data_IF_487817779673
#
_entry.id   IF_487817779673
#
_cell.length_a   1.000
_cell.length_b   1.000
_cell.length_c   1.000
_cell.angle_alpha   90.00
_cell.angle_beta   90.00
_cell.angle_gamma   90.00
#
_symmetry.space_group_name_H-M   'P 1'
#
loop_
_entity.id
_entity.type
_entity.pdbx_description
1 polymer ?
#
# COMPACT_ATOMS: atom_id res chain seq x y z
N UNK A 1 -12.50 -23.24 5.33
CA UNK A 1 -10.87 -23.68 6.14
C UNK A 1 -10.46 -21.93 5.87
N UNK A 2 -10.18 -20.91 7.02
CA UNK A 2 -9.76 -19.80 6.38
C UNK A 2 -7.80 -20.35 6.41
N UNK A 3 -7.25 -20.42 5.44
CA UNK A 3 -5.57 -21.03 5.98
C UNK A 3 -5.24 -19.89 6.98
N UNK A 4 -4.70 -20.00 7.73
CA UNK A 4 -3.62 -19.18 8.73
C UNK A 4 -2.41 -18.81 8.17
N UNK A 5 -2.15 -17.37 7.78
CA UNK A 5 -1.15 -17.33 7.14
C UNK A 5 0.28 -17.33 8.00
N UNK A 6 0.87 -18.45 7.76
CA UNK A 6 2.26 -19.12 8.34
C UNK A 6 3.30 -18.08 8.86
N UNK A 7 4.17 -18.36 9.43
CA UNK A 7 5.03 -17.81 9.62
C UNK A 7 6.26 -17.83 8.77
N UNK A 8 6.22 -18.81 8.53
CA UNK A 8 7.29 -19.37 6.96
C UNK A 8 7.28 -18.17 5.82
N UNK A 9 5.59 -18.01 5.66
CA UNK A 9 5.22 -17.03 4.56
C UNK A 9 5.37 -15.99 5.02
N UNK A 10 5.10 -15.07 6.00
CA UNK A 10 5.64 -13.84 6.52
C UNK A 10 6.74 -13.53 6.34
N UNK A 11 8.12 -14.17 6.76
CA UNK A 11 9.42 -14.05 6.54
C UNK A 11 9.57 -14.07 4.55
N UNK A 12 9.36 -14.59 4.21
CA UNK A 12 9.94 -13.99 2.59
C UNK A 12 8.97 -13.72 1.89
N UNK A 13 7.90 -12.66 2.72
CA UNK A 13 6.97 -11.43 2.14
C UNK A 13 7.60 -10.99 2.82
N UNK A 14 7.77 -10.37 3.92
CA UNK A 14 8.64 -9.70 4.12
C UNK A 14 10.49 -8.98 3.68
N UNK A 15 10.87 -10.13 3.36
CA UNK A 15 11.82 -9.90 2.77
C UNK A 15 12.19 -9.36 0.66
N UNK A 16 10.74 -9.57 0.32
CA UNK A 16 10.37 -9.15 -0.83
C UNK A 16 10.08 -7.77 -0.83
N UNK A 17 8.99 -7.17 0.55
CA UNK A 17 8.58 -6.07 0.63
C UNK A 17 10.03 -5.04 0.41
N UNK A 18 10.77 -5.61 1.04
CA UNK A 18 12.16 -4.88 1.31
C UNK A 18 12.86 -4.69 0.12
N UNK A 19 12.78 -5.90 -0.84
CA UNK A 19 13.81 -6.02 -2.15
C UNK A 19 13.34 -4.99 -2.84
N UNK A 20 11.33 -5.10 -3.09
CA UNK A 20 11.22 -3.64 -3.99
C UNK A 20 10.89 -2.74 -3.87
N UNK A 21 11.02 -2.11 -2.13
CA UNK A 21 11.43 -1.05 -2.14
C UNK A 21 12.77 -0.71 -2.02
N UNK A 22 13.68 -1.46 -2.78
CA UNK A 22 14.66 -1.30 -3.16
C UNK A 22 15.36 -1.61 -4.82
N UNK A 23 14.42 -1.40 -5.54
CA UNK A 23 14.25 -1.21 -6.53
C UNK A 23 14.18 -2.40 -7.28
N UNK A 24 13.70 -3.56 -6.78
CA UNK A 24 13.21 -4.60 -7.11
C UNK A 24 12.06 -4.82 -7.60
N UNK A 25 12.10 -4.94 -8.99
CA UNK A 25 10.15 -5.19 -10.13
C UNK A 25 9.30 -6.10 -9.12
N UNK A 26 8.46 -5.89 -8.77
CA UNK A 26 7.22 -6.25 -8.13
C UNK A 26 6.56 -7.59 -9.02
N UNK A 27 5.63 -7.92 -8.08
CA UNK A 27 4.24 -9.08 -8.86
C UNK A 27 3.32 -7.49 -8.55
N UNK A 28 2.70 -7.68 -9.79
CA UNK A 28 1.27 -7.28 -10.11
C UNK A 28 0.12 -8.00 -10.63
N UNK A 29 -0.89 -7.41 -9.60
CA UNK A 29 -2.29 -7.98 -10.66
C UNK A 29 -2.73 -8.23 -12.05
N UNK A 30 -2.45 -6.54 -12.59
CA UNK A 30 -2.64 -5.66 -13.75
C UNK A 30 -1.94 -5.08 -14.00
N UNK A 31 -1.69 -5.10 -15.66
CA UNK A 31 -1.04 -4.30 -16.25
C UNK A 31 -0.52 -2.95 -16.00
N UNK A 32 0.92 -2.52 -15.50
CA UNK A 32 1.55 -1.53 -14.75
C UNK A 32 1.56 -0.08 -14.99
N UNK A 33 0.11 1.20 -14.59
CA UNK A 33 0.08 2.33 -14.82
C UNK A 33 1.54 2.84 -14.87
N UNK A 34 1.23 4.10 -15.94
CA UNK A 34 2.20 5.05 -16.09
C UNK A 34 2.81 5.52 -15.00
N UNK A 35 2.32 5.81 -14.01
CA UNK A 35 3.00 6.51 -12.58
C UNK A 35 3.49 5.52 -11.92
N UNK A 36 3.01 4.38 -11.55
CA UNK A 36 3.81 2.78 -11.07
C UNK A 36 5.25 2.90 -11.60
N UNK A 37 5.34 2.40 -13.13
CA UNK A 37 6.62 2.36 -13.61
C UNK A 37 7.49 3.68 -13.47
N UNK A 38 7.40 4.96 -13.41
CA UNK A 38 7.90 5.97 -12.94
C UNK A 38 8.55 5.99 -11.85
N UNK A 39 7.40 5.41 -10.79
CA UNK A 39 8.09 5.51 -9.12
C UNK A 39 8.75 4.00 -8.88
N UNK A 40 8.89 2.98 -9.76
CA UNK A 40 9.93 2.57 -9.77
C UNK A 40 11.09 2.30 -10.28
N UNK A 41 11.12 3.31 -11.42
CA UNK A 41 12.15 4.32 -11.95
C UNK A 41 13.20 4.65 -10.36
N UNK A 42 11.99 5.67 -9.84
CA UNK A 42 12.66 6.44 -8.69
C UNK A 42 13.47 5.24 -7.92
N UNK A 43 12.63 4.51 -7.38
CA UNK A 43 13.25 3.34 -6.63
C UNK A 43 14.67 2.55 -6.83
N UNK A 44 14.53 2.45 -7.56
CA UNK A 44 16.25 2.28 -8.39
C UNK A 44 16.99 2.94 -8.72
N UNK A 45 16.51 4.21 -8.82
CA UNK A 45 18.06 5.71 -8.64
C UNK A 45 18.19 5.68 -6.89
N UNK A 46 17.00 5.62 -6.25
CA UNK A 46 17.90 5.81 -4.60
C UNK A 46 18.75 4.46 -4.59
N UNK A 47 17.88 3.25 -4.84
CA UNK A 47 19.19 2.22 -4.60
C UNK A 47 20.51 2.43 -5.22
N UNK A 48 20.17 3.15 -6.56
CA UNK A 48 21.73 3.79 -6.69
C UNK A 48 22.52 4.23 -6.11
N UNK A 49 22.01 5.11 -5.14
CA UNK A 49 22.19 6.68 -4.48
C UNK A 49 22.20 7.80 -5.22
N UNK A 50 21.99 7.94 -5.98
CA UNK A 50 21.09 9.06 -7.08
C UNK A 50 19.84 9.58 -6.73
N UNK A 51 20.15 10.23 -5.54
CA UNK A 51 18.66 10.63 -4.74
C UNK A 51 18.04 11.70 -5.16
N UNK A 52 18.61 13.35 -5.70
CA UNK A 52 17.99 13.71 -6.38
C UNK A 52 17.04 13.72 -7.64
N UNK A 53 17.70 13.00 -8.48
CA UNK A 53 16.78 12.62 -9.68
C UNK A 53 15.95 11.38 -9.35
N UNK A 54 16.10 10.33 -8.24
CA UNK A 54 15.23 9.80 -7.60
C UNK A 54 13.63 10.56 -7.02
N UNK A 55 13.83 11.58 -6.47
CA UNK A 55 13.10 12.70 -5.93
C UNK A 55 12.37 12.79 -7.05
N UNK A 56 12.92 14.05 -8.42
CA UNK A 56 12.38 14.27 -9.48
C UNK A 56 11.58 13.28 -10.48
N UNK A 57 11.91 11.77 -10.23
CA UNK A 57 10.76 10.53 -10.55
C UNK A 57 9.53 10.64 -9.64
N UNK A 58 9.93 10.43 -8.22
CA UNK A 58 8.79 10.30 -7.63
C UNK A 58 7.91 11.46 -7.36
N UNK A 59 8.58 12.87 -7.75
CA UNK A 59 7.29 13.84 -7.90
C UNK A 59 6.76 13.98 -9.32
N UNK A 60 7.38 13.49 -10.29
CA UNK A 60 6.45 13.17 -11.39
C UNK A 60 5.59 12.09 -11.42
N UNK A 61 5.95 10.81 -10.55
CA UNK A 61 4.91 9.48 -10.26
C UNK A 61 3.86 10.18 -9.55
N UNK A 62 3.91 11.03 -8.13
CA UNK A 62 2.49 11.39 -7.73
C UNK A 62 2.07 12.47 -8.54
N UNK A 63 2.18 13.63 -9.37
CA UNK A 63 1.69 14.39 -10.64
C UNK A 63 0.93 13.77 -11.43
N UNK A 64 1.66 12.47 -11.82
CA UNK A 64 1.03 11.90 -12.77
C UNK A 64 0.03 10.89 -13.00
N UNK A 65 -0.55 10.45 -11.74
CA UNK A 65 -1.06 9.30 -11.15
C UNK A 65 -2.57 9.93 -11.22
N UNK A 66 -3.46 9.03 -11.46
CA UNK A 66 -4.79 9.07 -11.62
C UNK A 66 -5.27 9.40 -10.11
N UNK A 67 -6.27 10.59 -9.73
CA UNK A 67 -6.51 10.88 -8.34
C UNK A 67 -7.55 9.39 -8.26
N UNK A 68 -7.85 9.30 -6.91
CA UNK A 68 -8.64 8.24 -6.59
C UNK A 68 -10.06 9.62 -6.07
N UNK A 69 -11.38 9.44 -6.14
CA UNK A 69 -12.46 9.55 -6.12
C UNK A 69 -13.91 8.74 -5.64
N UNK A 70 -14.17 8.32 -4.37
CA UNK A 70 -14.94 7.85 -4.08
C UNK A 70 -15.35 7.55 -2.66
N UNK A 71 -15.31 6.62 -1.59
CA UNK A 71 -16.31 6.76 -0.10
C UNK A 71 -14.76 6.26 0.72
N UNK A 72 -14.45 6.15 1.66
CA UNK A 72 -14.30 5.63 3.23
C UNK A 72 -15.62 5.33 3.59
N UNK A 73 -16.09 4.54 4.38
CA UNK A 73 -17.59 3.87 4.62
C UNK A 73 -18.68 4.84 4.45
N UNK A 74 -19.14 4.96 3.41
CA UNK A 74 -20.17 5.81 2.90
C UNK A 74 -19.55 7.90 3.18
N UNK A 75 -18.11 7.84 3.44
CA UNK A 75 -17.68 9.03 3.38
C UNK A 75 -17.38 9.46 2.24
N UNK A 76 -17.78 10.53 1.24
CA UNK A 76 -17.15 11.24 -0.17
C UNK A 76 -15.63 11.58 0.39
N UNK A 77 -14.92 11.26 -0.16
CA UNK A 77 -12.61 11.41 -0.25
C UNK A 77 -12.77 11.12 -1.77
N UNK A 78 -11.35 12.34 -1.74
CA UNK A 78 -10.88 12.64 -2.76
C UNK A 78 -9.42 12.42 -2.61
N UNK A 79 -8.14 11.76 -3.24
CA UNK A 79 -6.94 11.52 -3.09
C UNK A 79 -7.09 10.03 -2.38
N UNK A 80 -6.24 9.52 -2.15
CA UNK A 80 -5.57 7.87 -1.75
C UNK A 80 -4.15 7.78 -1.93
N UNK A 81 -3.33 7.96 -0.86
CA UNK A 81 -2.10 7.61 -1.25
C UNK A 81 -1.73 7.08 0.54
N UNK A 82 -0.53 6.52 0.20
CA UNK A 82 0.13 5.88 1.37
C UNK A 82 0.97 6.99 1.91
N UNK A 83 1.61 6.97 3.53
CA UNK A 83 1.87 8.27 4.27
C UNK A 83 3.35 7.76 3.80
N UNK A 84 3.70 6.47 3.56
CA UNK A 84 5.40 6.26 2.97
C UNK A 84 5.19 6.79 1.65
N UNK A 85 6.37 7.69 1.07
CA UNK A 85 6.48 8.13 -0.33
C UNK A 85 6.75 7.14 -1.02
N UNK A 86 7.87 6.19 -0.66
CA UNK A 86 8.17 5.22 -1.59
C UNK A 86 6.96 4.09 -2.14
N UNK A 87 5.99 4.33 -1.06
CA UNK A 87 4.75 3.08 -1.61
C UNK A 87 4.00 3.88 -2.12
N UNK A 88 3.94 5.43 -1.67
CA UNK A 88 2.41 6.86 -2.38
C UNK A 88 1.24 6.09 -2.81
N UNK A 89 1.12 5.67 -4.19
CA UNK A 89 0.26 5.51 -4.44
C UNK A 89 -0.37 3.39 -4.92
N UNK A 90 0.44 2.56 -3.99
CA UNK A 90 0.56 1.15 -3.79
C UNK A 90 0.11 1.26 -2.93
N UNK A 91 -0.95 0.20 -3.22
CA UNK A 91 -1.40 -1.19 -1.53
C UNK A 91 -0.40 -2.04 -1.83
N UNK A 92 0.27 -2.66 -1.03
CA UNK A 92 0.62 -4.01 -0.68
C UNK A 92 -0.31 -5.03 -0.47
N UNK A 93 -0.52 -6.02 -0.75
CA UNK A 93 -1.27 -7.26 -1.03
C UNK A 93 -0.75 -8.42 -1.11
N UNK A 94 -0.81 -9.85 -0.03
CA UNK A 94 -0.31 -11.04 -0.52
C UNK A 94 -1.59 -11.73 -0.55
N UNK A 95 -1.55 -12.08 -2.18
CA UNK A 95 -2.53 -13.10 -3.49
C UNK A 95 -1.93 -14.71 -3.61
N UNK A 96 -2.57 -15.44 -3.36
CA UNK A 96 -1.64 -16.86 -3.48
C UNK A 96 -0.73 -17.09 -2.87
N UNK A 97 -0.03 -16.69 -1.90
CA UNK A 97 0.94 -16.81 -1.24
C UNK A 97 1.91 -15.72 -1.96
N UNK A 98 1.77 -14.84 -2.68
CA UNK A 98 2.62 -13.73 -3.24
C UNK A 98 2.39 -12.86 -2.83
N UNK A 99 3.36 -11.39 -2.69
CA UNK A 99 3.42 -10.66 -2.63
C UNK A 99 3.25 -9.54 -3.96
N UNK A 100 2.19 -8.72 -4.18
CA UNK A 100 1.97 -7.92 -5.13
C UNK A 100 1.71 -6.47 -4.61
N UNK A 101 2.03 -5.67 -5.76
CA UNK A 101 2.06 -3.87 -5.52
C UNK A 101 0.75 -3.99 -6.37
N UNK A 102 -0.34 -3.47 -5.62
CA UNK A 102 -1.42 -2.88 -6.66
C UNK A 102 -1.43 -1.75 -6.50
N UNK A 103 -1.51 -0.59 -7.58
CA UNK A 103 -2.13 0.37 -7.21
C UNK A 103 -3.42 1.02 -6.99
N UNK A 104 -3.56 2.11 -6.32
CA UNK A 104 -4.78 2.53 -6.08
C UNK A 104 -5.83 2.43 -6.84
N UNK A 105 -5.03 2.77 -8.35
CA UNK A 105 -6.10 3.31 -9.32
C UNK A 105 -6.51 2.10 -9.71
N UNK A 106 -6.22 0.97 -9.48
CA UNK A 106 -6.32 -0.29 -9.75
C UNK A 106 -7.45 -1.13 -9.38
N UNK A 107 -8.23 -0.50 -7.69
CA UNK A 107 -9.05 -1.09 -6.97
C UNK A 107 -10.55 0.00 -7.20
N UNK A 108 -11.24 -0.83 -7.72
CA UNK A 108 -12.43 -0.66 -7.66
C UNK A 108 -13.35 -0.51 -6.30
N UNK A 109 -12.96 -1.28 -5.39
CA UNK A 109 -13.16 -1.68 -4.18
C UNK A 109 -12.44 -2.15 -3.47
N UNK A 110 -12.38 -1.77 -1.93
CA UNK A 110 -11.70 -2.78 -1.22
C UNK A 110 -12.42 -2.99 0.75
N UNK A 111 -12.57 -4.16 0.81
CA UNK A 111 -12.92 -4.97 2.21
C UNK A 111 -11.84 -5.09 2.83
N UNK A 112 -11.90 -4.38 4.42
CA UNK A 112 -10.98 -4.90 5.46
C UNK A 112 -11.82 -5.90 6.58
N UNK A 113 -11.29 -7.08 6.77
CA UNK A 113 -12.28 -7.52 7.76
C UNK A 113 -11.67 -6.72 9.16
N UNK A 114 -13.15 -6.78 10.02
CA UNK A 114 -12.93 -6.68 11.39
C UNK A 114 -11.59 -7.32 12.26
N UNK A 115 -11.62 -6.62 13.29
CA UNK A 115 -10.09 -6.92 14.15
C UNK A 115 -10.97 -8.39 14.72
N UNK A 116 -10.58 -9.61 13.91
CA UNK A 116 -10.51 -10.90 14.84
C UNK A 116 -9.59 -10.95 16.17
N UNK A 117 -10.00 -12.07 16.74
CA UNK A 117 -8.80 -12.45 18.26
C UNK A 117 -7.63 -12.22 17.78
N UNK A 118 -6.99 -12.34 16.34
CA UNK A 118 -5.69 -13.00 15.94
C UNK A 118 -4.78 -11.71 16.10
N UNK A 119 -3.44 -11.88 16.80
CA UNK A 119 -2.66 -10.82 16.99
C UNK A 119 -1.72 -11.13 15.51
N UNK A 120 -2.08 -11.05 14.65
CA UNK A 120 -1.54 -11.34 12.89
C UNK A 120 -1.15 -10.13 12.39
N UNK A 121 -0.41 -9.77 11.76
CA UNK A 121 0.57 -8.68 11.07
C UNK A 121 -0.28 -8.27 9.41
N UNK A 122 -1.20 -9.67 9.40
CA UNK A 122 -1.80 -9.44 7.94
C UNK A 122 -3.68 -9.29 7.84
N UNK A 123 -3.91 -8.67 7.50
CA UNK A 123 -5.30 -8.51 8.27
C UNK A 123 -5.82 -8.52 6.30
N UNK A 124 -6.96 -10.24 6.83
CA UNK A 124 -7.76 -10.20 5.81
C UNK A 124 -8.27 -9.10 5.02
N UNK A 125 -7.99 -9.11 3.19
CA UNK A 125 -8.73 -8.15 2.55
C UNK A 125 -9.69 -8.61 1.53
N UNK A 126 -10.90 -8.11 1.03
CA UNK A 126 -10.90 -8.55 -0.16
C UNK A 126 -11.21 -7.16 -1.34
N UNK A 127 -10.78 -7.72 -2.62
CA UNK A 127 -11.07 -6.34 -3.81
C UNK A 127 -11.60 -6.91 -4.77
N UNK A 128 -12.24 -5.84 -5.20
CA UNK A 128 -12.67 -5.66 -6.34
C UNK A 128 -11.45 -4.76 -7.22
N UNK A 129 -11.13 -4.95 -8.19
CA UNK A 129 -10.55 -4.43 -9.16
C UNK A 129 -10.91 -4.13 -10.49
N UNK A 130 -10.95 -3.12 -10.95
CA UNK A 130 -11.28 -2.32 -12.23
C UNK A 130 -11.77 -2.75 -13.07
N UNK A 131 -11.33 -4.14 -13.28
CA UNK A 131 -11.51 -5.22 -14.77
C UNK A 131 -12.72 -6.34 -13.94
N UNK A 132 -13.40 -5.69 -13.08
CA UNK A 132 -14.60 -6.44 -11.96
C UNK A 132 -13.83 -7.92 -11.49
N UNK A 133 -12.75 -8.34 -11.47
CA UNK A 133 -11.91 -9.44 -10.86
C UNK A 133 -12.05 -9.19 -9.34
N UNK A 134 -12.79 -10.15 -8.57
CA UNK A 134 -12.41 -10.17 -7.10
C UNK A 134 -11.22 -11.07 -6.71
N UNK A 135 -10.33 -10.92 -5.45
CA UNK A 135 -9.34 -11.32 -5.10
C UNK A 135 -9.62 -11.39 -4.01
N UNK A 136 -9.25 -12.41 -3.26
CA UNK A 136 -9.13 -12.46 -1.95
C UNK A 136 -7.46 -12.43 -1.17
N UNK A 137 -7.23 -12.12 -0.23
CA UNK A 137 -5.80 -11.82 0.34
C UNK A 137 -5.48 -11.69 1.41
N UNK A 138 -3.91 -10.74 1.96
CA UNK A 138 -3.88 -10.49 3.22
C UNK A 138 -3.29 -9.15 2.92
N UNK A 139 -2.95 -7.86 3.95
CA UNK A 139 -2.80 -6.75 3.54
C UNK A 139 -1.68 -6.67 4.93
N UNK A 140 -0.16 -6.40 4.96
CA UNK A 140 0.53 -6.49 5.66
C UNK A 140 -0.17 -4.77 6.78
N UNK A 141 -0.32 -4.87 7.77
CA UNK A 141 -1.11 -3.69 8.47
C UNK A 141 0.23 -3.06 8.84
N UNK A 142 1.78 -3.93 8.92
CA UNK A 142 2.93 -3.04 9.51
C UNK A 142 3.72 -2.55 8.27
N UNK A 143 4.43 -1.22 8.36
CA UNK A 143 5.19 -1.14 7.76
C UNK A 143 6.83 -2.38 7.66
N UNK A 144 7.20 -2.29 6.60
CA UNK A 144 8.53 -3.36 6.25
C UNK A 144 9.90 -2.74 7.21
N UNK A 145 10.68 -3.70 7.78
CA UNK A 145 11.69 -3.54 8.80
C UNK A 145 11.56 -3.26 10.22
N UNK A 146 10.09 -2.94 10.50
CA UNK A 146 9.55 -2.19 11.79
C UNK A 146 10.05 -3.29 12.94
N UNK A 147 10.20 -4.49 12.55
CA UNK A 147 10.79 -5.55 13.56
C UNK A 147 12.05 -5.33 14.17
N UNK A 148 12.69 -4.32 13.56
CA UNK A 148 13.97 -3.99 14.21
C UNK A 148 14.43 -2.77 14.67
N UNK A 149 12.74 -2.16 14.85
CA UNK A 149 12.92 -1.12 15.84
C UNK A 149 13.39 -1.23 17.50
N UNK A 150 13.64 -0.11 18.11
CA UNK A 150 13.99 -0.24 19.52
C UNK A 150 12.19 -0.33 19.98
N UNK A 151 11.05 0.23 19.94
CA UNK A 151 9.87 0.55 20.83
C UNK A 151 9.35 -0.62 20.40
N UNK A 152 8.41 -1.12 21.12
CA UNK A 152 7.54 -2.24 20.84
C UNK A 152 6.49 -2.26 20.43
N UNK A 153 5.88 -1.04 20.56
CA UNK A 153 4.77 -0.47 20.00
C UNK A 153 4.79 -0.48 18.70
N UNK A 154 5.88 0.21 17.91
CA UNK A 154 6.15 -0.09 16.92
C UNK A 154 6.14 -1.39 15.89
N UNK A 155 7.23 -1.98 16.92
CA UNK A 155 7.22 -3.42 16.20
C UNK A 155 6.00 -4.15 16.40
N UNK A 156 5.08 -3.61 17.26
CA UNK A 156 3.71 -4.72 16.91
C UNK A 156 2.41 -3.83 15.78
N UNK A 157 2.85 -3.05 15.43
CA UNK A 157 1.85 -2.00 14.88
C UNK A 157 1.02 -1.60 15.71
N UNK A 158 1.31 -0.93 16.66
CA UNK A 158 -0.06 -0.55 17.55
C UNK A 158 0.14 1.26 17.37
N UNK A 159 2.01 1.93 17.11
CA UNK A 159 2.20 3.23 16.78
C UNK A 159 3.04 3.23 15.00
N UNK A 160 2.66 4.52 14.39
CA UNK A 160 3.72 5.10 13.86
C UNK A 160 4.60 5.60 14.04
N UNK A 161 6.46 5.36 13.11
CA UNK A 161 7.08 6.27 13.62
C UNK A 161 7.70 6.85 11.91
N UNK A 162 7.32 8.15 11.89
CA UNK A 162 7.61 9.05 10.88
C UNK A 162 8.78 9.82 11.05
N UNK A 163 9.82 9.41 9.04
CA UNK A 163 11.17 9.76 9.78
C UNK A 163 11.34 10.52 8.18
N UNK A 164 12.26 11.62 7.96
CA UNK A 164 12.71 12.19 6.83
C UNK A 164 13.63 11.02 6.74
N UNK A 165 13.79 10.28 5.59
CA UNK A 165 15.37 9.79 4.82
C UNK A 165 16.51 11.11 4.45
N UNK A 166 17.55 10.13 4.07
CA UNK A 166 18.31 11.31 3.48
C UNK A 166 18.07 11.62 1.88
N UNK A 167 17.09 10.80 1.18
CA UNK A 167 16.24 12.48 0.19
C UNK A 167 15.20 13.61 0.34
N UNK A 168 14.59 13.47 2.09
CA UNK A 168 13.68 14.20 2.61
C UNK A 168 12.48 13.41 2.00
N UNK A 169 12.32 12.37 1.86
CA UNK A 169 11.22 11.19 1.70
C UNK A 169 10.72 11.19 2.98
N UNK A 170 9.37 11.31 3.08
CA UNK A 170 8.49 10.68 4.50
C UNK A 170 9.08 9.06 4.11
N UNK A 171 9.07 8.50 5.16
CA UNK A 171 9.54 7.12 5.52
C UNK A 171 9.10 6.89 6.47
N UNK A 172 8.12 5.69 6.60
CA UNK A 172 7.30 5.02 7.94
C UNK A 172 7.73 3.66 8.61
N UNK A 173 7.44 3.60 9.66
CA UNK A 173 7.86 2.56 10.91
C UNK A 173 6.29 2.18 11.59
N UNK A 174 6.32 0.59 11.54
CA UNK A 174 4.87 0.63 12.38
C UNK A 174 4.08 0.14 12.03
N UNK A 175 2.60 0.66 12.29
CA UNK A 175 1.46 0.87 11.94
C UNK A 175 1.50 1.52 10.66
N UNK A 176 0.56 0.72 9.36
CA UNK A 176 0.42 1.58 8.11
C UNK A 176 -0.99 2.84 8.35
N UNK A 177 -0.82 3.81 7.80
CA UNK A 177 -1.17 4.79 7.75
C UNK A 177 -1.69 5.01 6.12
N UNK A 178 -2.43 5.37 5.48
CA UNK A 178 -2.97 6.26 4.34
C UNK A 178 -3.71 7.13 4.61
N UNK A 179 -3.15 8.42 3.86
CA UNK A 179 -4.03 9.63 3.64
C UNK A 179 -4.75 9.72 2.48
N UNK A 180 -6.09 9.68 3.02
CA UNK A 180 -7.34 9.61 2.02
C UNK A 180 -7.95 11.14 2.42
N UNK A 181 -8.53 11.74 1.01
CA UNK A 181 -8.70 12.85 1.73
C UNK A 181 -7.68 13.83 2.31
N UNK A 182 -8.16 14.53 3.51
CA UNK A 182 -7.81 15.17 4.57
C UNK A 182 -7.29 14.68 5.61
N UNK A 183 -7.63 13.09 5.77
CA UNK A 183 -7.11 12.70 6.80
C UNK A 183 -6.47 11.67 6.53
N UNK A 184 -5.81 11.09 7.72
CA UNK A 184 -4.85 9.97 8.09
C UNK A 184 -5.35 8.51 8.56
N UNK A 185 -5.73 7.92 7.64
CA UNK A 185 -6.56 6.49 8.17
C UNK A 185 -5.51 5.39 8.75
N UNK A 186 -5.50 4.24 9.95
CA UNK A 186 -5.08 3.17 9.88
C UNK A 186 -6.08 2.30 9.11
N UNK A 187 -5.48 1.06 9.15
CA UNK A 187 -6.15 -0.10 8.52
C UNK A 187 -7.30 -0.36 9.74
N UNK A 188 -7.69 -0.10 10.83
CA UNK A 188 -8.54 -0.46 11.62
C UNK A 188 -10.00 0.43 11.66
N UNK A 189 -9.40 1.94 11.19
CA UNK A 189 -10.35 3.09 11.29
C UNK A 189 -11.34 2.92 10.46
N UNK A 190 -11.33 2.18 8.99
CA UNK A 190 -12.26 1.97 8.21
C UNK A 190 -12.68 0.66 7.60
N UNK A 191 -13.51 0.43 7.07
CA UNK A 191 -13.67 -1.09 6.72
C UNK A 191 -13.93 -1.51 5.08
N UNK A 192 -14.49 -0.31 4.63
CA UNK A 192 -14.67 -0.08 2.83
C UNK A 192 -14.08 1.35 2.06
N UNK A 193 -13.48 1.03 1.44
CA UNK A 193 -13.16 1.70 0.21
C UNK A 193 -13.73 1.23 -1.02
N UNK A 194 -14.74 2.39 -1.42
CA UNK A 194 -15.49 2.42 -2.77
C UNK A 194 -15.16 3.48 -3.86
N UNK A 195 -14.43 3.12 -5.05
CA UNK A 195 -14.32 3.95 -6.02
C UNK A 195 -15.44 4.36 -6.69
N UNK A 196 -16.05 5.93 -6.91
CA UNK A 196 -16.81 6.13 -7.43
C UNK A 196 -17.30 5.78 -9.21
N UNK A 197 -18.07 4.83 -9.30
CA UNK A 197 -18.18 4.18 -10.40
C UNK A 197 -18.95 5.55 -11.53
N UNK A 198 -18.25 5.65 -12.40
CA UNK A 198 -18.55 6.33 -13.24
C UNK A 198 -19.73 5.49 -14.30
N UNK A 199 -20.87 6.14 -13.92
CA UNK A 199 -22.42 5.91 -14.32
C UNK A 199 -22.19 6.32 -15.85
N UNK A 200 -21.88 5.75 -16.98
CA UNK A 200 -21.91 5.56 -18.43
C UNK A 200 -23.36 5.89 -18.05
N UNK A 201 -24.08 6.80 -18.70
CA UNK A 201 -25.22 7.13 -18.62
C UNK A 201 -25.79 6.26 -20.17
N UNK A 202 -25.79 5.47 -20.84
CA UNK A 202 -26.62 4.60 -21.86
C UNK A 202 -27.88 5.50 -22.09
N UNK A 203 -27.62 6.91 -22.66
CA UNK A 203 -28.70 7.31 -23.39
C UNK A 203 -29.06 6.85 -24.78
#
# INVERSE_FOLDING_TARGET
MTTEFSQSQAADIEKNRLAYLRGRKPLFLLPLPGSTQTRLRALKLFAQGRLEAGLELLDEANGSGDSFEGTVDGREVQGWRDEDDFLGDILEVVVADKLHWLPFVQIESLRLAEQGQLQSLYLPVEIRLINQEQVSGWLPIRYVQSETHPEKEIQAAEEVDLYSDEAGCTRCLGLRHWLIGLDAFTPWEFRQLERRSERIGLM
#
